data_IF_826392814830
#
_entry.id   IF_826392814830
#
_cell.length_a   1.000
_cell.length_b   1.000
_cell.length_c   1.000
_cell.angle_alpha   90.00
_cell.angle_beta   90.00
_cell.angle_gamma   90.00
#
_symmetry.space_group_name_H-M   'P 1'
#
loop_
_entity.id
_entity.type
_entity.pdbx_description
1 polymer ?
#
# COMPACT_ATOMS: atom_id res chain seq x y z
N UNK A 1 105.02 -22.68 11.83
CA UNK A 1 103.69 -22.77 12.06
C UNK A 1 102.99 -21.32 11.78
N UNK A 2 102.66 -21.03 10.61
CA UNK A 2 102.00 -19.42 9.80
C UNK A 2 100.75 -19.03 11.32
N UNK A 3 100.97 -18.36 12.19
CA UNK A 3 99.41 -17.86 12.67
C UNK A 3 98.76 -17.00 11.69
N UNK A 4 98.09 -17.25 11.20
CA UNK A 4 96.61 -16.73 10.61
C UNK A 4 96.08 -16.05 11.47
N UNK A 5 95.79 -15.10 11.30
CA UNK A 5 95.00 -14.02 12.21
C UNK A 5 95.72 -13.85 13.16
N UNK A 6 96.21 -12.82 13.60
CA UNK A 6 96.50 -11.76 14.92
C UNK A 6 95.69 -10.65 14.34
N UNK A 7 95.05 -9.98 16.01
CA UNK A 7 94.63 -8.57 15.41
C UNK A 7 95.17 -7.75 15.55
N UNK A 8 95.03 -6.92 14.38
CA UNK A 8 95.83 -5.48 13.82
C UNK A 8 96.45 -5.18 15.17
N UNK A 9 95.71 -5.14 15.92
CA UNK A 9 96.30 -3.87 17.62
C UNK A 9 97.85 -5.05 17.99
N UNK A 10 97.67 -6.53 17.84
CA UNK A 10 98.46 -7.75 18.54
C UNK A 10 99.68 -7.51 17.97
N UNK A 11 98.87 -7.01 16.23
CA UNK A 11 100.21 -7.70 15.56
C UNK A 11 101.22 -6.28 15.15
N UNK A 12 100.40 -5.18 15.34
CA UNK A 12 101.33 -3.69 15.50
C UNK A 12 102.23 -3.84 16.84
N UNK A 13 101.72 -4.06 17.81
CA UNK A 13 102.31 -4.55 19.08
C UNK A 13 103.46 -5.28 19.14
N UNK A 14 103.16 -6.33 18.73
CA UNK A 14 104.15 -7.13 18.50
C UNK A 14 105.25 -6.70 17.52
N UNK A 15 105.33 -6.40 16.74
CA UNK A 15 106.03 -5.50 15.40
C UNK A 15 106.93 -4.39 16.34
N UNK A 16 106.34 -3.31 16.82
CA UNK A 16 107.31 -2.31 17.92
C UNK A 16 107.65 -2.72 18.87
N UNK A 17 106.96 -3.95 19.53
CA UNK A 17 108.05 -4.80 20.76
C UNK A 17 109.50 -5.22 20.30
N UNK A 18 109.18 -6.33 18.91
CA UNK A 18 110.93 -6.54 18.76
C UNK A 18 111.26 -5.91 17.93
N UNK A 19 110.91 -4.57 17.74
CA UNK A 19 111.96 -3.20 17.06
C UNK A 19 112.59 -3.15 18.51
N UNK A 20 111.99 -2.51 19.48
CA UNK A 20 112.70 -2.28 20.78
C UNK A 20 113.46 -3.68 21.18
N UNK A 21 113.22 -4.49 21.07
CA UNK A 21 114.22 -6.00 21.38
C UNK A 21 115.78 -5.95 20.79
N UNK A 22 115.13 -5.33 18.99
CA UNK A 22 116.57 -4.98 17.93
C UNK A 22 117.10 -3.88 18.52
N UNK A 23 116.55 -2.53 18.92
CA UNK A 23 117.37 -1.53 19.31
C UNK A 23 118.17 -1.59 20.64
N UNK A 24 117.33 -2.27 21.62
CA UNK A 24 118.66 -3.15 22.48
C UNK A 24 119.50 -3.89 22.41
N UNK A 25 119.95 -4.41 21.32
CA UNK A 25 120.87 -5.34 20.92
C UNK A 25 121.48 -4.77 20.28
N UNK A 26 121.38 -3.81 18.93
CA UNK A 26 121.63 -2.80 18.17
C UNK A 26 122.81 -2.31 19.40
N UNK A 27 122.15 -1.24 20.46
CA UNK A 27 123.04 -0.79 21.17
C UNK A 27 123.92 -1.18 21.80
N UNK A 28 124.21 -2.52 22.39
CA UNK A 28 125.13 -3.29 22.74
C UNK A 28 126.42 -3.29 21.77
N UNK A 29 126.11 -3.04 20.73
CA UNK A 29 127.14 -3.75 19.31
C UNK A 29 128.22 -2.18 19.12
N UNK A 30 127.37 -1.34 19.56
CA UNK A 30 128.10 0.15 18.81
C UNK A 30 128.10 0.88 19.79
N UNK A 31 129.34 1.62 19.19
CA UNK A 31 130.53 2.69 19.99
C UNK A 31 129.28 3.77 20.52
N UNK A 32 129.78 4.36 21.77
CA UNK A 32 128.80 4.91 22.90
C UNK A 32 128.39 6.42 22.01
N UNK A 33 128.85 7.01 21.01
CA UNK A 33 128.68 8.01 20.38
C UNK A 33 127.33 8.00 19.64
N UNK A 34 126.89 6.88 19.93
CA UNK A 34 125.49 6.58 18.92
C UNK A 34 124.16 5.80 19.73
N UNK A 35 124.67 5.92 21.19
CA UNK A 35 123.14 5.83 22.08
C UNK A 35 122.33 6.74 22.26
N UNK A 36 122.79 7.84 21.82
CA UNK A 36 121.70 9.15 22.08
C UNK A 36 120.78 9.26 20.49
N UNK A 37 120.95 8.35 19.51
CA UNK A 37 120.29 8.08 18.40
C UNK A 37 119.02 7.21 19.06
N UNK A 38 120.23 5.82 19.43
CA UNK A 38 119.27 4.63 19.16
C UNK A 38 118.28 4.97 20.40
N UNK A 39 118.82 5.71 21.78
CA UNK A 39 117.53 6.21 22.71
C UNK A 39 116.39 7.01 22.04
N UNK A 40 116.67 7.94 21.32
CA UNK A 40 115.98 9.06 20.33
C UNK A 40 114.67 7.42 19.61
N UNK A 41 115.31 6.52 18.56
CA UNK A 41 114.36 5.80 18.11
C UNK A 41 113.47 5.02 18.99
N UNK A 42 114.16 4.80 20.19
CA UNK A 42 113.59 3.60 21.31
C UNK A 42 112.06 4.71 21.49
N UNK A 43 112.49 6.00 22.38
CA UNK A 43 111.46 7.15 22.85
C UNK A 43 110.54 6.94 22.12
N UNK A 44 110.55 6.97 20.62
CA UNK A 44 109.80 7.13 19.44
C UNK A 44 108.46 5.87 19.53
N UNK A 45 109.48 4.51 19.42
CA UNK A 45 108.75 3.37 19.41
C UNK A 45 107.76 3.26 20.67
N UNK A 46 108.42 3.95 21.38
CA UNK A 46 107.90 3.45 22.95
C UNK A 46 106.36 4.62 22.89
N UNK A 47 106.55 5.53 22.55
CA UNK A 47 105.59 6.66 22.21
C UNK A 47 104.30 5.54 21.01
N UNK A 48 104.62 5.36 20.15
CA UNK A 48 103.96 4.59 19.17
C UNK A 48 103.37 3.09 20.10
N UNK A 49 103.81 2.24 20.44
CA UNK A 49 103.43 1.48 21.20
C UNK A 49 102.05 2.23 22.56
N UNK A 50 102.74 3.20 22.95
CA UNK A 50 101.48 4.02 23.72
C UNK A 50 100.68 4.19 23.14
N UNK A 51 100.32 4.93 21.82
CA UNK A 51 99.94 5.61 20.83
C UNK A 51 98.65 4.37 20.10
N UNK A 52 99.07 2.91 19.65
CA UNK A 52 98.08 2.20 19.60
C UNK A 52 97.56 1.60 20.82
N UNK A 53 98.19 1.49 22.21
CA UNK A 53 97.49 0.85 23.17
C UNK A 53 96.54 2.36 23.36
N UNK A 54 96.83 3.31 23.32
CA UNK A 54 95.15 4.29 23.55
C UNK A 54 94.44 4.19 22.64
N UNK A 55 94.96 4.72 21.16
CA UNK A 55 93.96 4.78 19.68
C UNK A 55 92.73 3.29 19.79
N UNK A 56 93.70 1.95 19.44
CA UNK A 56 92.80 1.02 19.14
C UNK A 56 91.93 0.77 20.05
N UNK A 57 92.12 0.79 21.49
CA UNK A 57 91.10 0.73 22.51
C UNK A 57 90.29 1.27 22.94
N UNK A 58 90.38 2.40 23.22
CA UNK A 58 89.63 3.68 23.72
C UNK A 58 88.43 4.15 22.42
N UNK A 59 88.70 4.20 21.30
CA UNK A 59 87.98 4.47 19.60
C UNK A 59 87.22 3.36 19.80
N UNK A 60 87.75 2.37 19.55
CA UNK A 60 86.98 1.00 18.96
C UNK A 60 86.00 0.48 19.98
N UNK A 61 86.44 0.80 21.40
CA UNK A 61 85.44 -0.10 22.43
C UNK A 61 84.14 1.57 22.81
N UNK A 62 84.56 2.85 22.34
CA UNK A 62 83.36 4.00 22.04
C UNK A 62 82.78 3.26 20.98
N UNK A 63 83.06 3.33 19.88
CA UNK A 63 82.19 2.98 18.46
C UNK A 63 81.22 1.51 18.87
N UNK A 64 82.01 0.87 19.19
CA UNK A 64 80.78 -0.43 19.42
C UNK A 64 79.62 -0.01 20.82
N UNK A 65 80.29 0.68 22.34
CA UNK A 65 79.02 0.94 22.88
C UNK A 65 78.04 2.13 22.16
N UNK A 66 78.48 2.74 21.37
CA UNK A 66 77.66 3.72 20.27
C UNK A 66 76.92 2.70 19.51
N UNK A 67 77.33 1.93 18.71
CA UNK A 67 76.31 0.95 18.02
C UNK A 67 75.78 -0.08 19.02
N UNK A 68 75.80 -0.50 20.04
CA UNK A 68 75.07 -1.36 21.08
C UNK A 68 74.12 -0.35 21.41
N UNK A 69 74.31 0.52 21.71
CA UNK A 69 72.99 1.83 21.87
C UNK A 69 71.78 1.76 21.11
N UNK A 70 72.50 2.18 19.74
CA UNK A 70 71.56 2.59 18.30
C UNK A 70 70.81 0.84 18.19
N UNK A 71 71.80 0.01 18.63
CA UNK A 71 71.24 -1.09 18.14
C UNK A 71 70.10 -1.79 19.30
N UNK A 72 70.19 -1.43 20.62
CA UNK A 72 69.03 -1.50 21.42
C UNK A 72 67.83 -0.21 20.73
N UNK A 73 68.31 0.79 20.37
CA UNK A 73 67.44 1.53 19.96
C UNK A 73 66.20 0.85 18.37
N UNK A 74 66.75 0.48 18.08
CA UNK A 74 66.16 -0.20 16.67
C UNK A 74 65.13 -1.53 17.43
N UNK A 75 66.01 -2.43 18.01
CA UNK A 75 65.01 -3.23 18.69
C UNK A 75 64.02 -2.77 19.49
N UNK A 76 64.03 -1.58 20.27
CA UNK A 76 62.55 -0.88 20.85
C UNK A 76 61.49 -0.54 19.76
N UNK A 77 62.21 0.58 18.82
CA UNK A 77 61.68 0.66 18.04
C UNK A 77 60.77 -0.46 16.97
N UNK A 78 61.54 -1.88 17.30
CA UNK A 78 61.01 -3.14 16.34
C UNK A 78 59.52 -3.25 16.87
N UNK A 79 59.84 -3.67 18.33
CA UNK A 79 58.85 -4.08 19.04
C UNK A 79 57.42 -3.28 19.07
N UNK A 80 57.93 -1.78 19.27
CA UNK A 80 57.12 -0.73 19.01
C UNK A 80 56.11 -0.87 17.62
N UNK A 81 57.10 -1.16 16.76
CA UNK A 81 56.10 -1.53 15.38
C UNK A 81 54.93 -2.82 15.20
N UNK A 82 55.89 -3.58 15.79
CA UNK A 82 55.07 -5.27 15.98
C UNK A 82 54.19 -5.40 17.08
N UNK A 83 53.95 -4.29 17.93
CA UNK A 83 53.07 -4.21 18.95
C UNK A 83 51.66 -3.18 17.95
N UNK A 84 51.95 -2.12 17.26
CA UNK A 84 50.96 -1.89 16.55
C UNK A 84 50.53 -2.40 15.24
N UNK A 85 51.14 -2.92 14.51
CA UNK A 85 50.91 -4.20 13.44
C UNK A 85 49.94 -4.62 14.12
N UNK A 86 50.65 -5.53 15.23
CA UNK A 86 49.34 -6.74 15.82
C UNK A 86 47.44 -5.73 16.02
N UNK A 87 47.74 -4.94 17.07
CA UNK A 87 46.59 -3.91 16.92
C UNK A 87 45.65 -3.59 15.66
N UNK A 88 46.39 -2.96 14.62
CA UNK A 88 45.86 -3.27 13.68
C UNK A 88 45.31 -4.71 12.74
N UNK A 89 45.69 -5.75 12.75
CA UNK A 89 44.96 -6.75 12.34
C UNK A 89 43.73 -6.84 13.53
N UNK A 90 43.79 -6.75 14.04
CA UNK A 90 42.77 -7.25 15.29
C UNK A 90 41.96 -6.16 14.96
N UNK A 91 42.03 -4.69 14.70
CA UNK A 91 41.00 -3.93 14.02
C UNK A 91 40.49 -4.10 12.70
N UNK A 92 41.27 -4.83 11.79
CA UNK A 92 40.93 -5.35 10.28
C UNK A 92 40.37 -6.68 10.40
N UNK A 93 40.66 -7.66 11.18
CA UNK A 93 39.69 -8.78 11.27
C UNK A 93 38.20 -8.03 12.22
N UNK A 94 38.07 -7.53 13.06
CA UNK A 94 36.62 -6.84 13.41
C UNK A 94 35.83 -6.04 12.38
N UNK A 95 36.37 -5.96 11.59
CA UNK A 95 36.14 -5.01 10.48
C UNK A 95 35.83 -6.01 8.88
N UNK A 96 36.55 -6.88 8.55
CA UNK A 96 35.82 -7.92 8.42
C UNK A 96 34.70 -8.88 8.67
N UNK A 97 34.79 -9.40 9.94
CA UNK A 97 33.43 -9.32 10.68
C UNK A 97 32.25 -8.72 10.64
N UNK A 98 32.55 -7.20 10.61
CA UNK A 98 31.53 -6.41 10.42
C UNK A 98 30.65 -6.20 9.64
N UNK A 99 31.69 -6.49 8.03
CA UNK A 99 30.81 -6.45 6.52
C UNK A 99 30.47 -7.63 6.12
N UNK A 100 30.78 -8.99 6.74
CA UNK A 100 30.46 -9.77 6.97
C UNK A 100 28.83 -9.88 7.15
N UNK A 101 28.71 -9.66 8.38
CA UNK A 101 27.25 -8.96 9.33
C UNK A 101 26.65 -8.69 8.31
N UNK A 102 27.23 -7.20 7.79
CA UNK A 102 26.42 -6.25 7.07
C UNK A 102 25.93 -7.14 5.46
N UNK A 103 26.60 -7.79 5.20
CA UNK A 103 26.11 -8.27 3.67
C UNK A 103 25.14 -9.52 4.13
N UNK A 104 25.44 -10.18 5.17
CA UNK A 104 23.85 -11.06 5.81
C UNK A 104 22.87 -10.07 6.06
N UNK A 105 22.83 -9.13 6.08
CA UNK A 105 21.60 -8.28 6.48
C UNK A 105 21.22 -8.23 5.31
N UNK A 106 21.78 -7.59 4.48
CA UNK A 106 21.53 -7.24 3.24
C UNK A 106 20.77 -7.98 2.11
N UNK A 107 21.42 -9.27 2.28
CA UNK A 107 20.55 -10.12 1.45
C UNK A 107 19.41 -10.24 2.18
N UNK A 108 19.34 -10.65 3.51
CA UNK A 108 18.44 -11.02 4.07
C UNK A 108 16.85 -10.39 3.55
N UNK A 109 17.50 -8.73 4.16
CA UNK A 109 16.25 -7.62 3.72
C UNK A 109 16.16 -7.65 1.69
N UNK A 110 16.80 -7.76 0.87
CA UNK A 110 16.95 -7.79 -0.63
C UNK A 110 15.59 -8.94 -0.38
N UNK A 111 15.86 -10.25 0.37
CA UNK A 111 14.87 -11.48 0.02
C UNK A 111 13.54 -11.13 0.46
N UNK A 112 13.54 -10.20 2.01
CA UNK A 112 12.10 -9.62 2.45
C UNK A 112 11.50 -8.86 1.14
N UNK A 113 12.25 -7.65 0.64
CA UNK A 113 12.02 -6.81 -0.65
C UNK A 113 11.08 -7.71 -1.72
N UNK A 114 11.71 -8.75 -2.08
CA UNK A 114 11.21 -9.55 -3.30
C UNK A 114 9.85 -10.47 -3.13
N UNK A 115 9.96 -11.09 -1.33
CA UNK A 115 9.10 -11.73 -1.27
C UNK A 115 7.85 -10.50 -1.10
N UNK A 116 7.92 -8.99 -0.37
CA UNK A 116 6.75 -8.05 -0.34
C UNK A 116 6.64 -7.95 -2.18
N UNK A 117 7.23 -7.57 -3.10
CA UNK A 117 7.23 -6.97 -4.46
C UNK A 117 6.15 -8.33 -4.83
N UNK A 118 6.47 -9.96 -4.37
CA UNK A 118 5.37 -10.41 -5.28
C UNK A 118 4.20 -10.87 -4.62
N UNK A 119 4.14 -9.78 -3.14
CA UNK A 119 2.61 -10.33 -2.55
C UNK A 119 1.92 -8.65 -3.49
N UNK A 120 3.00 -7.63 -3.54
CA UNK A 120 2.21 -6.43 -4.27
C UNK A 120 1.46 -6.71 -5.12
N UNK A 121 2.40 -7.80 -6.52
CA UNK A 121 1.67 -8.47 -7.49
C UNK A 121 0.89 -9.26 -7.69
N UNK A 122 0.18 -9.95 -6.77
CA UNK A 122 -1.09 -10.69 -6.27
C UNK A 122 -2.05 -10.43 -6.11
N UNK A 123 -1.96 -8.97 -5.31
CA UNK A 123 -2.90 -7.85 -4.88
C UNK A 123 -3.41 -7.47 -6.57
N UNK A 124 -2.15 -6.34 -6.73
CA UNK A 124 -2.95 -5.61 -8.27
C UNK A 124 -3.64 -6.84 -9.30
N UNK A 125 -3.24 -8.29 -9.31
CA UNK A 125 -4.13 -9.19 -10.01
C UNK A 125 -5.53 -9.22 -9.24
N UNK A 126 -5.38 -9.35 -7.78
CA UNK A 126 -7.00 -9.65 -7.60
C UNK A 126 -7.43 -8.14 -7.67
N UNK A 127 -7.28 -7.22 -7.52
CA UNK A 127 -7.75 -5.97 -7.92
C UNK A 127 -8.40 -5.69 -9.34
N UNK A 128 -7.40 -5.61 -9.90
CA UNK A 128 -8.14 -5.93 -11.77
C UNK A 128 -9.33 -7.33 -11.82
N UNK A 129 -8.88 -8.48 -11.29
CA UNK A 129 -10.32 -9.18 -11.53
C UNK A 129 -11.79 -8.91 -10.74
N UNK A 130 -11.19 -8.11 -9.62
CA UNK A 130 -12.30 -7.18 -8.50
C UNK A 130 -12.78 -6.34 -9.56
N UNK A 131 -12.38 -5.19 -10.34
CA UNK A 131 -12.82 -4.07 -10.35
C UNK A 131 -13.41 -4.59 -12.18
N UNK A 132 -12.95 -5.74 -12.70
CA UNK A 132 -13.82 -6.49 -14.10
C UNK A 132 -15.51 -7.33 -13.52
N UNK A 133 -15.33 -7.86 -11.97
CA UNK A 133 -16.59 -7.94 -11.37
C UNK A 133 -17.40 -7.12 -11.47
N UNK A 134 -16.85 -5.64 -10.91
CA UNK A 134 -17.37 -4.81 -10.52
C UNK A 134 -18.46 -4.05 -12.00
N UNK A 135 -17.49 -3.90 -13.10
CA UNK A 135 -18.17 -3.87 -14.43
C UNK A 135 -18.94 -5.05 -14.95
N UNK A 136 -18.93 -5.76 -14.63
CA UNK A 136 -20.04 -6.84 -15.38
C UNK A 136 -21.17 -6.64 -14.18
N UNK A 137 -20.90 -6.70 -13.22
CA UNK A 137 -22.31 -6.03 -12.35
C UNK A 137 -22.89 -4.87 -12.26
N UNK A 138 -22.04 -3.56 -12.81
CA UNK A 138 -22.82 -2.27 -13.36
C UNK A 138 -23.33 -2.75 -14.55
N UNK A 139 -22.93 -3.27 -15.62
CA UNK A 139 -24.01 -3.56 -16.66
C UNK A 139 -24.92 -4.56 -16.59
N UNK A 140 -25.15 -5.51 -15.64
CA UNK A 140 -26.67 -5.87 -15.27
C UNK A 140 -27.55 -5.17 -14.51
N UNK A 141 -26.84 -4.43 -13.81
CA UNK A 141 -27.58 -3.10 -13.18
C UNK A 141 -28.58 -2.13 -13.78
N UNK A 142 -27.52 -1.58 -14.92
CA UNK A 142 -28.21 -0.68 -15.68
C UNK A 142 -28.98 -1.69 -16.65
N UNK A 143 -28.82 -2.71 -16.89
CA UNK A 143 -29.76 -3.29 -18.01
C UNK A 143 -31.07 -3.58 -16.98
N UNK A 144 -31.09 -3.98 -15.96
CA UNK A 144 -32.24 -4.20 -14.93
C UNK A 144 -33.20 -2.43 -14.61
N UNK A 145 -31.96 -1.44 -14.57
CA UNK A 145 -33.05 -0.74 -14.86
C UNK A 145 -33.81 -0.26 -15.99
N UNK A 146 -33.13 -0.05 -16.87
CA UNK A 146 -33.67 -0.11 -18.51
C UNK A 146 -35.07 -1.33 -18.44
N UNK A 147 -35.00 -2.46 -17.79
CA UNK A 147 -36.47 -3.05 -18.08
C UNK A 147 -37.03 -3.07 -17.04
N UNK A 148 -37.04 -2.64 -15.99
CA UNK A 148 -38.06 -1.49 -14.81
C UNK A 148 -38.43 -0.48 -15.22
N UNK A 149 -37.71 0.54 -16.25
CA UNK A 149 -38.45 1.73 -16.77
C UNK A 149 -39.23 0.91 -17.99
N UNK A 150 -38.99 -0.18 -19.20
CA UNK A 150 -39.58 0.03 -20.04
C UNK A 150 -41.58 -0.78 -19.47
N UNK A 151 -40.93 -1.68 -18.22
CA UNK A 151 -42.10 -2.34 -17.88
C UNK A 151 -43.17 -1.14 -16.98
N UNK A 152 -42.51 -0.64 -16.53
CA UNK A 152 -43.63 0.98 -15.67
C UNK A 152 -43.92 1.86 -16.80
N UNK A 153 -43.22 2.04 -18.06
CA UNK A 153 -44.16 3.02 -19.60
C UNK A 153 -45.34 1.92 -19.64
N UNK A 154 -45.02 0.34 -19.83
CA UNK A 154 -46.24 -0.26 -20.14
C UNK A 154 -47.29 -0.60 -19.28
N UNK A 155 -46.83 -0.09 -17.88
CA UNK A 155 -47.67 -0.18 -17.20
C UNK A 155 -49.09 0.68 -16.91
N UNK A 156 -48.07 1.79 -17.08
CA UNK A 156 -48.52 3.13 -17.36
C UNK A 156 -49.84 3.05 -19.18
N UNK A 157 -49.14 2.80 -20.06
CA UNK A 157 -49.93 2.67 -21.26
C UNK A 157 -51.73 1.92 -20.81
N UNK A 158 -50.99 0.42 -20.38
CA UNK A 158 -52.39 -0.71 -19.80
C UNK A 158 -53.21 0.20 -18.81
N UNK A 159 -52.77 1.28 -17.98
CA UNK A 159 -53.68 1.46 -16.66
C UNK A 159 -54.23 2.97 -17.74
N UNK A 160 -53.82 3.93 -18.75
CA UNK A 160 -54.70 5.07 -19.67
C UNK A 160 -55.63 4.25 -20.34
N UNK A 161 -55.19 2.75 -21.01
CA UNK A 161 -56.55 2.17 -21.69
C UNK A 161 -57.31 1.57 -21.45
N UNK A 162 -57.26 0.98 -19.98
CA UNK A 162 -57.80 0.92 -19.00
C UNK A 162 -59.08 2.15 -18.36
N UNK A 163 -58.71 2.91 -18.03
CA UNK A 163 -59.24 4.26 -17.62
C UNK A 163 -60.13 4.92 -18.39
N UNK A 164 -60.15 4.92 -20.22
CA UNK A 164 -60.41 4.85 -21.09
C UNK A 164 -61.59 4.33 -21.36
N UNK A 165 -61.09 2.62 -20.90
CA UNK A 165 -62.59 1.49 -21.72
C UNK A 165 -63.10 1.89 -20.38
N UNK A 166 -63.05 2.55 -19.08
CA UNK A 166 -63.98 2.49 -18.30
C UNK A 166 -64.87 3.80 -18.19
N UNK A 167 -64.26 4.97 -18.96
CA UNK A 167 -64.88 6.20 -19.33
C UNK A 167 -65.94 5.99 -20.03
N UNK A 168 -65.96 5.30 -21.34
CA UNK A 168 -66.86 4.52 -22.24
C UNK A 168 -67.59 3.92 -22.08
N UNK A 169 -67.53 2.87 -21.19
CA UNK A 169 -68.55 1.89 -20.66
C UNK A 169 -69.62 2.75 -19.19
N UNK A 170 -69.29 3.90 -19.05
CA UNK A 170 -69.88 4.63 -17.78
C UNK A 170 -70.67 5.72 -18.81
N UNK A 171 -69.95 6.33 -20.00
CA UNK A 171 -70.96 6.83 -20.59
C UNK A 171 -71.98 6.62 -21.61
N UNK A 172 -71.83 4.62 -21.91
CA UNK A 172 -73.03 3.89 -22.46
C UNK A 172 -74.24 4.07 -21.62
N UNK A 173 -73.83 3.55 -20.11
CA UNK A 173 -74.45 3.49 -19.03
C UNK A 173 -75.36 4.28 -18.85
N UNK A 174 -74.48 5.65 -18.42
CA UNK A 174 -75.65 6.80 -18.55
C UNK A 174 -76.45 7.42 -19.43
N UNK A 175 -75.85 6.91 -20.33
CA UNK A 175 -77.15 7.30 -21.97
C UNK A 175 -77.97 6.33 -21.95
N UNK A 176 -78.11 4.85 -21.14
CA UNK A 176 -78.91 3.83 -21.11
C UNK A 176 -79.99 4.26 -20.21
N UNK A 177 -79.31 4.39 -18.89
CA UNK A 177 -80.23 5.22 -17.82
C UNK A 177 -81.14 6.12 -18.33
N UNK A 178 -80.34 7.24 -18.96
CA UNK A 178 -81.71 8.10 -19.34
C UNK A 178 -82.39 8.13 -20.51
N UNK A 179 -82.31 7.33 -21.43
CA UNK A 179 -83.21 6.54 -22.50
C UNK A 179 -84.13 6.05 -21.54
N UNK A 180 -83.66 4.98 -20.46
CA UNK A 180 -84.70 4.35 -19.52
C UNK A 180 -85.90 5.37 -19.01
N UNK A 181 -84.84 6.53 -18.11
CA UNK A 181 -85.61 7.23 -17.59
C UNK A 181 -86.95 8.14 -18.59
N UNK A 182 -86.68 8.28 -19.86
CA UNK A 182 -87.71 9.13 -20.73
C UNK A 182 -88.45 7.83 -21.06
N UNK A 183 -88.12 6.78 -21.26
CA UNK A 183 -89.16 5.59 -21.41
C UNK A 183 -90.28 5.84 -20.00
N UNK A 184 -89.80 5.75 -19.06
CA UNK A 184 -90.94 5.44 -17.72
C UNK A 184 -91.42 6.84 -17.66
N UNK A 185 -90.71 8.00 -17.97
CA UNK A 185 -91.82 9.84 -18.21
C UNK A 185 -92.80 8.95 -19.39
N UNK A 186 -92.57 8.51 -20.51
CA UNK A 186 -93.76 8.19 -21.38
C UNK A 186 -94.52 7.14 -21.04
N UNK A 187 -94.34 6.24 -20.14
CA UNK A 187 -95.13 4.75 -19.32
C UNK A 187 -95.69 5.84 -18.41
N UNK A 188 -95.66 6.75 -17.92
CA UNK A 188 -96.28 7.36 -16.68
C UNK A 188 -97.34 8.80 -17.41
N UNK A 189 -96.87 9.06 -18.41
CA UNK A 189 -97.94 9.95 -19.30
C UNK A 189 -98.95 9.32 -19.80
N UNK A 190 -98.49 8.08 -20.38
CA UNK A 190 -99.53 7.44 -21.00
C UNK A 190 -100.76 6.89 -19.72
N UNK A 191 -100.46 6.01 -19.11
CA UNK A 191 -101.05 5.83 -17.45
C UNK A 191 -101.74 7.01 -16.93
N UNK A 192 -101.38 7.99 -17.20
CA UNK A 192 -102.01 9.44 -16.54
C UNK A 192 -103.58 9.61 -17.93
N UNK A 193 -102.83 9.53 -18.93
CA UNK A 193 -103.97 9.40 -19.98
C UNK A 193 -104.67 8.47 -20.67
N UNK A 194 -104.87 7.29 -19.99
CA UNK A 194 -105.81 6.41 -19.62
C UNK A 194 -106.07 6.31 -18.80
N UNK A 195 -105.91 6.71 -17.10
CA UNK A 195 -106.42 7.32 -16.33
C UNK A 195 -107.93 8.34 -16.33
N UNK A 196 -107.07 8.93 -17.22
CA UNK A 196 -108.19 10.01 -17.46
C UNK A 196 -109.43 10.14 -18.12
N UNK A 197 -108.93 9.05 -19.30
CA UNK A 197 -109.99 8.80 -20.58
C UNK A 197 -111.04 7.62 -19.70
N UNK A 198 -110.20 6.65 -19.03
CA UNK A 198 -111.47 6.01 -18.07
C UNK A 198 -112.62 6.71 -17.23
N UNK A 199 -111.60 7.49 -16.13
CA UNK A 199 -112.63 8.62 -15.63
C UNK A 199 -113.87 9.63 -15.90
N UNK A 200 -113.14 9.74 -17.28
CA UNK A 200 -114.53 10.50 -18.23
C UNK A 200 -115.29 9.65 -18.62
N UNK A 201 -114.82 8.51 -19.15
CA UNK A 201 -116.14 7.30 -19.51
C UNK A 201 -116.95 7.11 -18.20
N UNK A 202 -116.18 6.88 -17.03
CA UNK A 202 -116.72 6.74 -16.12
C UNK A 202 -117.86 7.51 -15.71
N UNK A 203 -117.47 9.32 -15.86
CA UNK A 203 -118.51 10.10 -15.56
C UNK A 203 -119.36 10.28 -16.53
N UNK A 204 -119.06 9.93 -18.14
CA UNK A 204 -120.18 10.02 -18.82
C UNK A 204 -121.10 8.53 -18.76
N UNK A 205 -121.12 7.41 -18.40
CA UNK A 205 -122.06 6.18 -17.64
C UNK A 205 -122.38 6.84 -16.62
N UNK A 206 -121.92 7.21 -15.37
CA UNK A 206 -122.89 7.76 -14.35
C UNK A 206 -123.88 8.89 -14.56
N UNK A 207 -123.57 9.79 -15.76
CA UNK A 207 -124.36 11.03 -16.08
C UNK A 207 -125.90 10.24 -16.98
N UNK A 208 -125.28 8.98 -17.77
CA UNK A 208 -126.31 8.10 -18.41
C UNK A 208 -127.34 7.42 -17.35
N UNK A 209 -126.82 6.59 -16.33
CA UNK A 209 -127.30 6.04 -15.38
C UNK A 209 -128.30 7.02 -14.13
N UNK A 210 -127.84 8.19 -14.22
CA UNK A 210 -128.67 9.40 -13.72
C UNK A 210 -129.79 9.88 -14.55
N UNK A 211 -129.59 10.10 -15.54
CA UNK A 211 -131.02 10.17 -16.76
C UNK A 211 -131.87 9.20 -16.99
N UNK A 212 -131.35 8.02 -16.95
CA UNK A 212 -132.38 6.31 -17.23
C UNK A 212 -133.01 6.16 -15.77
N UNK A 213 -132.40 6.96 -14.75
CA UNK A 213 -132.83 7.05 -13.29
C UNK A 213 -134.23 8.11 -13.17
N UNK A 214 -133.88 9.08 -14.02
CA UNK A 214 -134.84 9.83 -13.93
C UNK A 214 -136.04 9.82 -14.71
N UNK A 215 -135.50 9.09 -15.82
CA UNK A 215 -136.63 8.65 -17.05
C UNK A 215 -137.55 7.35 -16.18
N UNK A 216 -136.92 6.55 -15.20
CA UNK A 216 -137.64 5.71 -14.99
C UNK A 216 -137.96 5.84 -13.41
N UNK A 217 -138.19 7.01 -12.84
CA UNK A 217 -138.92 7.75 -12.04
C UNK A 217 -140.44 8.37 -12.52
N UNK A 218 -140.06 9.14 -14.14
CA UNK A 218 -140.96 9.91 -15.00
C UNK A 218 -142.00 8.90 -15.16
N UNK A 219 -141.16 7.78 -15.67
CA UNK A 219 -142.33 6.57 -16.06
C UNK A 219 -143.14 6.05 -14.65
N UNK A 220 -142.44 6.02 -13.62
CA UNK A 220 -143.06 5.69 -12.47
C UNK A 220 -144.43 6.48 -11.80
N UNK A 221 -144.16 8.50 -12.40
CA UNK A 221 -145.09 8.88 -11.82
C UNK A 221 -145.85 8.98 -12.70
N UNK A 222 -145.91 8.76 -14.47
CA UNK A 222 -147.03 8.70 -15.06
C UNK A 222 -147.95 7.32 -15.01
N UNK A 223 -147.25 6.37 -14.24
CA UNK A 223 -148.00 4.71 -14.04
C UNK A 223 -148.58 5.63 -12.94
N UNK A 224 -148.75 6.50 -12.12
CA UNK A 224 -148.83 6.33 -11.15
C UNK A 224 -150.53 7.47 -11.44
N UNK A 225 -150.05 8.08 -12.18
CA UNK A 225 -151.06 9.25 -12.59
C UNK A 225 -152.04 8.07 -13.57
N UNK A 226 -151.68 7.54 -14.17
CA UNK A 226 -152.47 6.33 -15.31
C UNK A 226 -153.67 5.74 -14.35
N UNK A 227 -152.76 4.86 -13.46
CA UNK A 227 -153.70 4.16 -12.06
C UNK A 227 -154.55 5.32 -11.18
N UNK A 228 -154.22 6.53 -11.61
CA UNK A 228 -155.44 7.08 -10.90
C UNK A 228 -156.28 7.52 -11.80
N UNK A 229 -156.57 7.93 -13.23
CA UNK A 229 -157.33 7.95 -14.32
C UNK A 229 -157.79 6.76 -14.37
N UNK A 230 -156.98 5.32 -14.26
CA UNK A 230 -158.38 4.26 -14.42
C UNK A 230 -158.98 4.36 -13.43
N UNK A 231 -158.90 5.25 -12.10
CA UNK A 231 -159.67 4.95 -10.82
C UNK A 231 -160.69 6.01 -10.78
N UNK A 232 -160.58 6.80 -11.68
CA UNK A 232 -162.05 7.81 -12.05
C UNK A 232 -163.03 7.62 -13.44
N UNK A 233 -162.94 6.29 -13.46
CA UNK A 233 -163.73 5.41 -14.32
C UNK A 233 -164.38 4.08 -13.67
#
# INVERSE_FOLDING_TARGET
MTRKYRNPKEHSLMLLNEHIKFLNRFKRKLPNQYHSLINKEKEKTEGQIVFVNREFTADYAKTIKELENELEVFKKQIRSLEATIRKLEKKTERKDERIDQLKNENEYLHDKINDRDNIIRIKDATIMEKDDQINVLQVDYDKSIDNSLDLSFKLEEERAHRDKTIEENNKYYFEEVRKNNEYEKKIRDLVLRNRNCAQFQIKQANEFTIKELRLSSEIEQLRRENETYKSQR
#
